data_IF_097769873543
#
_entry.id   IF_097769873543
#
_cell.length_a   1.000
_cell.length_b   1.000
_cell.length_c   1.000
_cell.angle_alpha   90.00
_cell.angle_beta   90.00
_cell.angle_gamma   90.00
#
_symmetry.space_group_name_H-M   'P 1'
#
loop_
_entity.id
_entity.type
_entity.pdbx_description
1 polymer ?
#
# COMPACT_ATOMS: atom_id res chain seq x y z
N UNK A 1 6.95 -2.56 -10.59
CA UNK A 1 7.13 -3.66 -11.00
C UNK A 1 8.38 -3.28 -11.33
N UNK A 2 8.99 -2.46 -12.07
CA UNK A 2 10.24 -1.87 -12.60
C UNK A 2 11.47 -1.45 -11.71
N UNK A 3 10.61 -0.88 -10.71
CA UNK A 3 11.32 0.02 -9.55
C UNK A 3 11.95 -1.26 -8.72
N UNK A 4 10.74 -2.13 -8.42
CA UNK A 4 11.48 -3.29 -7.56
C UNK A 4 12.10 -4.60 -7.85
N UNK A 5 12.00 -4.51 -9.16
CA UNK A 5 12.97 -5.46 -10.08
C UNK A 5 14.34 -4.52 -10.44
N UNK A 6 14.32 -3.25 -9.95
CA UNK A 6 15.85 -2.45 -10.30
C UNK A 6 16.35 -2.74 -8.47
N UNK A 7 15.57 -2.61 -7.63
CA UNK A 7 15.82 -2.59 -6.23
C UNK A 7 15.97 -3.96 -6.30
N UNK A 8 15.87 -5.74 -6.42
CA UNK A 8 16.09 -6.56 -6.31
C UNK A 8 17.27 -6.79 -7.50
N UNK A 9 17.17 -6.36 -8.27
CA UNK A 9 18.57 -6.69 -8.79
C UNK A 9 19.64 -6.14 -8.66
N UNK A 10 19.80 -4.73 -7.73
CA UNK A 10 20.93 -4.38 -7.52
C UNK A 10 21.08 -5.59 -5.74
N UNK A 11 20.13 -5.92 -5.61
CA UNK A 11 20.17 -6.80 -3.80
C UNK A 11 20.64 -7.99 -4.41
N UNK A 12 20.31 -8.68 -5.32
CA UNK A 12 20.78 -10.11 -5.91
C UNK A 12 22.56 -9.85 -5.65
N UNK A 13 23.10 -8.50 -6.33
CA UNK A 13 24.46 -8.29 -6.63
C UNK A 13 25.12 -8.42 -5.47
N UNK A 14 24.39 -7.51 -3.96
CA UNK A 14 24.95 -7.61 -2.94
C UNK A 14 24.38 -8.56 -1.97
N UNK A 15 23.72 -9.63 -1.97
CA UNK A 15 23.42 -10.52 -1.27
C UNK A 15 24.52 -12.21 -1.51
N UNK A 16 25.05 -11.91 -2.92
CA UNK A 16 26.61 -13.09 -2.51
C UNK A 16 27.72 -12.62 -1.74
N UNK A 17 27.24 -11.73 -1.23
CA UNK A 17 28.87 -11.21 -0.20
C UNK A 17 28.47 -11.53 1.28
N UNK A 18 27.31 -11.72 2.24
CA UNK A 18 26.99 -11.36 3.35
C UNK A 18 26.10 -13.39 3.75
N UNK A 19 27.35 -14.20 4.02
CA UNK A 19 27.26 -15.00 4.59
C UNK A 19 27.50 -14.82 6.08
N UNK A 20 26.18 -14.20 6.71
CA UNK A 20 26.90 -14.30 8.78
C UNK A 20 25.36 -14.84 8.95
N UNK A 21 25.33 -15.87 9.49
CA UNK A 21 24.38 -16.12 9.95
C UNK A 21 24.15 -15.55 11.62
N UNK A 22 22.56 -14.44 11.84
CA UNK A 22 22.50 -13.89 12.57
C UNK A 22 21.68 -15.17 13.71
N UNK A 23 22.26 -15.20 14.85
CA UNK A 23 21.54 -15.88 15.98
C UNK A 23 20.34 -15.06 16.00
N UNK A 24 19.20 -15.82 16.04
CA UNK A 24 18.18 -15.12 16.54
C UNK A 24 17.95 -15.02 18.33
N UNK A 25 17.75 -13.88 18.73
CA UNK A 25 17.09 -13.25 19.88
C UNK A 25 16.86 -14.40 20.33
N UNK A 26 16.71 -14.89 22.03
CA UNK A 26 15.29 -15.61 22.33
C UNK A 26 14.07 -14.76 22.43
N UNK A 27 13.03 -15.20 21.84
CA UNK A 27 11.62 -14.13 21.99
C UNK A 27 10.85 -14.10 23.15
N UNK A 28 10.67 -13.16 23.56
CA UNK A 28 10.13 -12.24 25.12
C UNK A 28 9.07 -13.16 25.10
N UNK A 29 8.32 -13.94 26.07
CA UNK A 29 7.39 -14.54 25.74
C UNK A 29 6.05 -13.96 25.50
N UNK A 30 5.44 -13.84 24.96
CA UNK A 30 4.44 -13.09 25.07
C UNK A 30 3.04 -13.62 24.67
N UNK A 31 2.94 -14.55 25.65
CA UNK A 31 1.65 -15.31 25.97
C UNK A 31 1.04 -15.23 27.10
N UNK A 32 0.73 -13.88 27.17
CA UNK A 32 0.05 -13.37 28.61
C UNK A 32 -1.31 -12.94 28.57
N UNK A 33 -1.91 -13.04 27.19
CA UNK A 33 -3.18 -12.59 27.65
C UNK A 33 -4.44 -13.76 27.51
N UNK A 34 -4.68 -14.21 28.00
CA UNK A 34 -5.63 -15.52 28.21
C UNK A 34 -7.05 -14.65 27.14
N UNK A 35 -7.10 -14.71 26.17
CA UNK A 35 -8.48 -15.10 25.11
C UNK A 35 -8.97 -15.93 25.17
N UNK A 36 -10.44 -16.22 25.39
CA UNK A 36 -11.39 -17.26 25.15
C UNK A 36 -10.72 -17.63 23.54
N UNK A 37 -10.39 -18.66 23.49
CA UNK A 37 -11.19 -19.58 22.47
C UNK A 37 -11.86 -19.63 21.49
N UNK A 38 -12.03 -19.46 20.18
CA UNK A 38 -13.11 -18.78 18.98
C UNK A 38 -13.67 -20.69 19.33
N UNK A 39 -15.12 -20.89 19.57
CA UNK A 39 -15.36 -22.30 19.50
C UNK A 39 -15.72 -22.98 17.82
N UNK A 40 -15.39 -23.88 17.48
CA UNK A 40 -15.45 -24.74 16.21
C UNK A 40 -16.36 -24.55 15.58
N UNK A 41 -17.62 -24.14 15.89
CA UNK A 41 -18.64 -24.30 15.37
C UNK A 41 -18.97 -22.33 14.73
N UNK A 42 -18.43 -21.42 15.77
CA UNK A 42 -18.08 -20.51 14.93
C UNK A 42 -16.78 -19.91 13.82
N UNK A 43 -16.10 -20.75 14.07
CA UNK A 43 -15.43 -20.94 12.80
C UNK A 43 -15.14 -21.88 11.44
N UNK A 44 -15.99 -22.62 11.85
CA UNK A 44 -16.45 -23.04 10.70
C UNK A 44 -17.78 -22.45 9.80
N UNK A 45 -18.58 -21.91 10.33
CA UNK A 45 -19.42 -20.62 9.84
C UNK A 45 -18.18 -19.94 8.94
N UNK A 46 -17.72 -18.91 10.06
CA UNK A 46 -16.53 -18.28 9.59
C UNK A 46 -16.16 -18.48 8.16
N UNK A 47 -15.28 -19.86 8.07
CA UNK A 47 -14.94 -20.49 6.73
C UNK A 47 -15.06 -20.52 5.78
N UNK A 48 -16.72 -20.93 6.33
CA UNK A 48 -17.71 -21.57 4.88
C UNK A 48 -18.15 -19.79 4.41
N UNK A 49 -18.31 -18.74 5.21
CA UNK A 49 -19.00 -17.34 4.80
C UNK A 49 -17.85 -16.74 3.81
N UNK A 50 -16.24 -17.07 4.64
CA UNK A 50 -15.05 -16.78 3.60
C UNK A 50 -14.80 -17.23 2.52
N UNK A 51 -15.25 -18.28 2.17
CA UNK A 51 -15.19 -19.27 1.06
C UNK A 51 -16.59 -18.44 -0.22
N UNK A 52 -17.52 -18.52 0.48
CA UNK A 52 -18.91 -17.63 0.01
C UNK A 52 -18.40 -15.99 -0.75
N UNK A 53 -18.16 -15.61 0.30
CA UNK A 53 -17.34 -14.20 0.28
C UNK A 53 -16.28 -13.78 -0.87
N UNK A 54 -15.41 -14.70 -0.99
CA UNK A 54 -14.30 -14.83 -2.05
C UNK A 54 -14.53 -14.20 -3.40
N UNK A 55 -16.33 -14.80 -4.04
CA UNK A 55 -16.45 -14.78 -5.40
C UNK A 55 -17.15 -13.60 -5.24
N UNK A 56 -17.30 -12.67 -4.73
CA UNK A 56 -18.61 -12.41 -5.01
C UNK A 56 -18.45 -10.59 -5.41
N UNK A 57 -18.06 -10.29 -5.76
CA UNK A 57 -17.03 -8.74 -6.75
C UNK A 57 -16.94 -9.08 -7.98
N UNK A 58 -18.14 -9.04 -8.69
CA UNK A 58 -17.95 -9.07 -10.09
C UNK A 58 -17.58 -7.59 -10.95
N UNK A 59 -17.82 -6.92 -10.65
CA UNK A 59 -17.50 -5.46 -11.21
C UNK A 59 -17.44 -4.33 -10.17
N UNK A 60 -16.75 -3.13 -10.24
CA UNK A 60 -16.61 -1.91 -9.63
C UNK A 60 -16.00 -0.83 -10.06
N UNK A 61 -16.62 0.47 -10.29
CA UNK A 61 -16.20 1.48 -10.50
C UNK A 61 -16.01 2.58 -9.19
N UNK A 62 -14.78 3.15 -8.89
CA UNK A 62 -14.91 3.84 -7.49
C UNK A 62 -13.63 4.78 -7.92
N UNK A 63 -13.66 6.18 -7.34
CA UNK A 63 -13.04 7.43 -6.93
C UNK A 63 -12.13 6.71 -5.87
N UNK A 64 -10.79 6.42 -5.99
CA UNK A 64 -9.62 6.28 -5.41
C UNK A 64 -8.72 7.98 -5.03
N UNK A 65 -9.14 7.81 -3.68
CA UNK A 65 -8.38 9.00 -2.92
C UNK A 65 -6.92 8.05 -2.66
N UNK A 66 -6.42 8.92 -2.31
CA UNK A 66 -4.71 8.04 -2.00
C UNK A 66 -3.53 9.57 -1.42
N UNK A 67 -3.17 9.23 -0.07
CA UNK A 67 -2.78 10.42 0.15
C UNK A 67 -1.46 9.62 1.12
N UNK A 68 0.09 9.78 0.84
CA UNK A 68 1.14 9.21 1.21
C UNK A 68 2.05 10.28 1.81
N UNK A 69 2.70 9.86 3.07
CA UNK A 69 3.84 10.46 3.82
C UNK A 69 4.84 9.68 3.66
N UNK A 70 6.11 10.23 2.95
CA UNK A 70 7.46 9.57 3.63
C UNK A 70 8.58 9.96 4.48
N UNK A 71 8.73 9.29 5.91
CA UNK A 71 9.82 10.11 6.53
C UNK A 71 11.17 8.63 6.14
N UNK A 72 12.15 9.71 6.15
CA UNK A 72 13.60 9.68 5.46
C UNK A 72 13.81 9.33 7.47
N UNK A 73 14.09 8.76 8.55
CA UNK A 73 14.78 8.80 9.97
C UNK A 73 16.19 8.52 9.91
N UNK A 74 16.79 7.69 8.47
CA UNK A 74 18.41 7.60 8.89
C UNK A 74 18.90 6.74 7.51
N UNK A 75 19.70 7.22 6.81
CA UNK A 75 20.58 7.11 5.90
C UNK A 75 21.44 6.60 5.50
N UNK A 76 21.88 5.85 5.16
CA UNK A 76 23.41 4.90 5.22
C UNK A 76 23.97 6.11 3.68
N UNK A 77 25.38 5.57 3.75
CA UNK A 77 26.20 6.60 2.90
C UNK A 77 25.77 6.01 1.31
N UNK A 78 24.82 5.24 1.03
CA UNK A 78 24.44 5.19 -0.94
C UNK A 78 23.45 5.92 -0.88
N UNK A 79 22.40 6.24 0.32
CA UNK A 79 21.46 7.67 0.10
C UNK A 79 22.01 8.58 0.12
N UNK A 80 22.89 9.15 1.20
CA UNK A 80 23.06 10.02 1.55
C UNK A 80 23.80 10.93 0.60
N UNK A 81 24.85 10.33 0.23
CA UNK A 81 25.71 10.88 -0.95
C UNK A 81 25.09 10.73 -2.65
N UNK A 82 24.35 9.47 -3.12
CA UNK A 82 23.40 9.50 -4.17
C UNK A 82 21.95 9.39 -3.86
N UNK A 83 21.50 10.45 -3.56
CA UNK A 83 20.09 10.71 -2.76
C UNK A 83 19.06 10.05 -4.06
N UNK A 84 19.18 11.21 -5.32
CA UNK A 84 18.20 10.77 -6.48
C UNK A 84 18.12 9.25 -7.31
N UNK A 85 19.20 8.38 -6.87
CA UNK A 85 18.84 6.84 -7.03
C UNK A 85 17.58 6.31 -6.67
N UNK A 86 17.29 7.03 -5.28
CA UNK A 86 15.97 6.53 -4.58
C UNK A 86 14.78 7.67 -4.91
N UNK A 87 14.75 8.52 -6.06
CA UNK A 87 13.92 9.88 -6.06
C UNK A 87 13.62 11.08 -5.08
N UNK A 88 15.09 11.12 -4.29
CA UNK A 88 15.10 11.91 -2.82
C UNK A 88 15.79 12.93 -3.37
N UNK A 89 15.41 14.34 -2.29
CA UNK A 89 16.58 15.26 -2.61
C UNK A 89 17.48 15.22 -1.65
N UNK A 90 18.70 15.97 -1.54
CA UNK A 90 19.49 16.04 -0.53
C UNK A 90 18.79 16.68 0.80
N UNK A 91 19.12 16.37 1.61
CA UNK A 91 18.94 17.11 3.53
C UNK A 91 17.42 17.61 3.18
N UNK A 92 16.40 16.59 2.90
CA UNK A 92 15.08 16.74 2.69
C UNK A 92 14.79 15.13 3.01
N UNK A 93 14.12 15.01 4.63
CA UNK A 93 13.72 13.80 5.50
C UNK A 93 12.34 13.68 4.99
N UNK A 94 11.22 14.36 4.88
CA UNK A 94 9.68 14.58 4.65
C UNK A 94 9.81 14.51 3.36
N UNK A 95 8.51 13.97 2.56
CA UNK A 95 7.80 13.70 1.51
C UNK A 95 6.29 13.48 1.61
N UNK A 96 5.56 14.27 0.55
CA UNK A 96 3.89 14.49 0.71
C UNK A 96 3.78 13.84 -0.96
N UNK A 97 2.82 12.76 -1.00
CA UNK A 97 2.32 12.46 -2.56
C UNK A 97 0.65 12.24 -2.14
N UNK A 98 0.13 12.91 -2.88
CA UNK A 98 -1.45 12.76 -2.76
C UNK A 98 -1.93 12.52 -4.57
N UNK A 99 -2.93 11.53 -4.95
CA UNK A 99 -3.72 11.66 -5.90
C UNK A 99 -4.75 11.02 -5.63
N UNK A 100 -5.74 11.44 -6.79
CA UNK A 100 -7.39 11.04 -7.04
C UNK A 100 -7.06 9.99 -8.32
N UNK A 101 -7.71 9.08 -8.62
CA UNK A 101 -7.72 8.15 -9.70
C UNK A 101 -9.18 7.57 -9.46
N UNK A 102 -9.13 7.39 -11.02
CA UNK A 102 -10.76 6.50 -11.37
C UNK A 102 -10.18 4.66 -11.48
N UNK A 103 -10.80 3.54 -10.67
CA UNK A 103 -10.33 2.50 -10.17
C UNK A 103 -11.49 1.57 -11.27
N UNK A 104 -11.19 1.09 -11.85
CA UNK A 104 -12.21 0.01 -12.19
C UNK A 104 -11.62 -1.58 -12.18
N UNK A 105 -12.59 -1.84 -11.34
CA UNK A 105 -12.14 -3.82 -11.46
C UNK A 105 -13.50 -4.39 -12.08
N UNK A 106 -13.05 -5.36 -12.70
CA UNK A 106 -13.62 -6.59 -13.37
C UNK A 106 -12.71 -7.91 -12.85
N UNK A 107 -13.45 -9.05 -12.12
CA UNK A 107 -13.34 -10.24 -11.83
C UNK A 107 -12.52 -10.90 -13.28
N UNK A 108 -11.62 -11.44 -12.25
CA UNK A 108 -11.31 -12.16 -11.12
C UNK A 108 -10.15 -11.36 -10.45
N UNK A 109 -9.46 -10.85 -10.96
CA UNK A 109 -8.25 -9.65 -10.68
C UNK A 109 -7.75 -8.70 -11.78
N UNK A 110 -8.59 -8.34 -12.42
CA UNK A 110 -8.02 -6.75 -13.95
C UNK A 110 -8.71 -5.81 -13.21
N UNK A 111 -7.43 -5.47 -13.07
CA UNK A 111 -7.65 -3.39 -12.57
C UNK A 111 -7.35 -2.49 -13.82
N UNK A 112 -7.77 -1.52 -14.10
CA UNK A 112 -7.84 -0.45 -14.76
C UNK A 112 -7.63 1.01 -13.33
N UNK A 113 -6.56 1.71 -13.66
CA UNK A 113 -6.15 2.48 -13.08
C UNK A 113 -6.00 3.79 -13.29
N UNK A 114 -6.87 5.17 -13.69
CA UNK A 114 -6.68 6.11 -14.29
C UNK A 114 -6.02 7.43 -13.07
N UNK A 115 -5.23 7.55 -13.28
CA UNK A 115 -4.70 8.95 -12.49
C UNK A 115 -5.48 9.96 -12.86
N UNK A 116 -6.08 10.92 -12.33
CA UNK A 116 -6.72 12.61 -12.80
C UNK A 116 -5.78 13.27 -11.95
N UNK A 117 -5.30 13.47 -11.05
CA UNK A 117 -4.67 14.10 -9.99
C UNK A 117 -4.15 14.05 -9.33
N UNK A 118 -2.71 14.60 -9.35
CA UNK A 118 -1.72 14.74 -8.54
C UNK A 118 -1.24 15.57 -7.97
N UNK A 119 -1.01 15.87 -6.63
CA UNK A 119 -0.06 16.98 -5.68
C UNK A 119 1.21 16.12 -5.00
N UNK A 120 2.19 17.10 -5.19
CA UNK A 120 3.29 16.37 -4.12
C UNK A 120 4.29 17.15 -4.33
N UNK A 121 5.41 17.13 -2.66
CA UNK A 121 6.44 17.30 -2.59
C UNK A 121 7.87 16.92 -2.79
N UNK A 122 7.56 15.52 -3.48
CA UNK A 122 8.45 15.03 -4.12
C UNK A 122 9.02 15.54 -5.55
N UNK A 123 10.61 15.54 -6.00
CA UNK A 123 11.12 16.16 -7.07
C UNK A 123 10.52 16.02 -8.26
N UNK A 124 10.09 14.73 -8.59
CA UNK A 124 9.44 14.16 -9.86
C UNK A 124 8.33 13.77 -9.66
N UNK A 125 7.26 14.91 -9.93
CA UNK A 125 5.62 14.48 -9.34
C UNK A 125 5.09 13.53 -10.35
N UNK A 126 5.47 12.93 -11.85
CA UNK A 126 5.11 12.07 -12.56
C UNK A 126 5.82 10.90 -12.23
N UNK A 127 6.49 10.30 -11.57
CA UNK A 127 7.29 9.44 -11.23
C UNK A 127 6.68 8.55 -10.22
N UNK A 128 6.21 6.69 -10.23
CA UNK A 128 5.51 6.04 -9.41
C UNK A 128 6.40 6.13 -7.97
N UNK A 129 6.48 6.71 -7.24
CA UNK A 129 7.16 6.74 -5.99
C UNK A 129 6.85 5.86 -5.25
N UNK A 130 5.36 5.34 -5.04
CA UNK A 130 4.80 4.28 -4.54
C UNK A 130 3.99 3.91 -5.18
N UNK A 131 3.78 2.29 -5.69
CA UNK A 131 2.53 1.83 -5.82
C UNK A 131 2.24 1.10 -4.89
N UNK A 132 1.19 1.70 -4.60
CA UNK A 132 1.01 0.34 -2.80
C UNK A 132 -0.72 -0.23 -3.26
N UNK A 133 -0.67 -0.63 -5.07
CA UNK A 133 -1.89 -1.44 -5.51
C UNK A 133 -1.36 -2.56 -5.32
N UNK A 134 -0.12 -3.50 -4.92
CA UNK A 134 -0.16 -4.59 -4.54
C UNK A 134 -0.36 -5.13 -3.18
N UNK A 135 -0.87 -4.03 -2.72
CA UNK A 135 -1.40 -3.95 -0.95
C UNK A 135 -3.01 -3.66 -1.29
N UNK A 136 -3.38 -3.21 -2.50
CA UNK A 136 -5.19 -2.98 -2.42
C UNK A 136 -5.39 -4.13 -3.04
N UNK A 137 -5.11 -4.57 -4.03
CA UNK A 137 -5.00 -5.68 -5.17
C UNK A 137 -5.72 -6.93 -3.78
N UNK A 138 -6.56 -6.83 -2.94
CA UNK A 138 -6.58 -7.27 -1.66
C UNK A 138 -8.19 -8.54 -1.55
N UNK A 139 -8.03 -9.43 -2.12
CA UNK A 139 -9.37 -10.14 -1.56
C UNK A 139 -9.42 -11.26 0.00
N UNK A 140 -9.61 -9.93 0.21
CA UNK A 140 -9.35 -10.63 1.93
C UNK A 140 -10.37 -12.03 2.09
N UNK A 141 -10.64 -12.18 1.49
CA UNK A 141 -11.58 -13.92 2.11
C UNK A 141 -10.78 -14.39 0.77
N UNK A 142 -9.62 -14.52 0.11
CA UNK A 142 -8.93 -15.66 -0.84
C UNK A 142 -8.02 -16.57 0.45
N UNK A 143 -7.40 -17.55 -0.50
CA UNK A 143 -6.89 -18.12 0.27
C UNK A 143 -5.86 -17.48 0.63
N UNK A 144 -5.16 -16.08 0.09
CA UNK A 144 -3.50 -15.89 -0.25
C UNK A 144 -4.34 -14.36 -0.12
N UNK A 145 -3.72 -13.44 0.42
CA UNK A 145 -3.64 -11.77 -0.01
C UNK A 145 -2.03 -11.37 -0.24
N UNK A 146 -1.94 -9.96 -0.60
CA UNK A 146 -1.03 -9.25 -1.08
C UNK A 146 0.10 -9.82 -2.25
N UNK A 147 -1.20 -10.41 -3.05
CA UNK A 147 -0.25 -11.07 -4.60
C UNK A 147 -0.15 -12.33 -4.30
N UNK A 148 -0.44 -13.13 -3.37
CA UNK A 148 -0.47 -14.52 -3.04
C UNK A 148 1.08 -14.95 -1.98
N UNK A 149 1.24 -13.73 -1.30
CA UNK A 149 2.60 -13.55 -0.55
C UNK A 149 2.23 -13.62 1.32
N UNK A 150 1.22 -13.63 1.46
CA UNK A 150 0.61 -13.74 2.81
C UNK A 150 -0.52 -14.65 2.81
N UNK A 151 -0.64 -16.00 3.74
CA UNK A 151 -1.36 -16.81 3.43
C UNK A 151 -2.88 -15.96 4.90
N UNK A 152 -4.03 -15.96 4.06
CA UNK A 152 -4.76 -15.27 4.68
C UNK A 152 -5.75 -16.32 5.68
N UNK A 153 -5.97 -15.57 6.98
CA UNK A 153 -6.47 -16.46 8.08
C UNK A 153 -7.29 -16.97 8.21
N UNK A 154 -8.41 -15.80 7.33
CA UNK A 154 -10.25 -16.10 6.96
C UNK A 154 -10.16 -17.32 5.90
N UNK A 155 -8.89 -18.33 5.62
CA UNK A 155 -8.95 -19.29 4.56
C UNK A 155 -9.02 -20.58 5.68
N UNK A 156 -9.92 -21.66 5.03
CA UNK A 156 -9.89 -22.55 5.60
C UNK A 156 -8.35 -23.53 5.73
N UNK A 157 -7.81 -23.27 4.35
CA UNK A 157 -6.16 -23.96 4.13
C UNK A 157 -5.16 -23.72 5.02
N UNK A 158 -5.88 -22.41 5.72
CA UNK A 158 -4.51 -21.81 6.67
C UNK A 158 -5.13 -21.58 7.98
N UNK A 159 -6.01 -22.85 8.32
CA UNK A 159 -6.85 -22.63 9.46
C UNK A 159 -5.85 -23.27 10.72
N UNK A 160 -4.97 -24.53 10.29
CA UNK A 160 -3.56 -25.11 11.31
C UNK A 160 -2.20 -23.87 11.30
N UNK A 161 -2.28 -22.89 10.80
CA UNK A 161 -1.26 -21.81 10.85
C UNK A 161 -1.12 -20.80 12.02
N UNK A 162 -2.72 -20.69 12.27
CA UNK A 162 -3.15 -19.75 13.25
C UNK A 162 -4.04 -20.06 14.57
N UNK A 163 -4.11 -19.41 15.27
CA UNK A 163 -4.78 -19.43 16.62
C UNK A 163 -5.80 -18.33 16.57
N UNK A 164 -7.32 -18.57 17.09
CA UNK A 164 -8.29 -17.34 17.00
C UNK A 164 -8.80 -17.10 18.52
N UNK A 165 -8.89 -15.92 19.06
CA UNK A 165 -9.23 -15.81 20.04
C UNK A 165 -10.91 -14.76 20.04
N UNK A 166 -11.81 -14.93 20.82
CA UNK A 166 -12.88 -14.69 20.79
C UNK A 166 -12.04 -12.93 21.93
N UNK A 167 -12.19 -11.35 21.82
CA UNK A 167 -12.18 -10.87 22.66
C UNK A 167 -13.61 -10.60 22.84
N UNK A 168 -14.48 -10.02 22.72
CA UNK A 168 -15.73 -8.93 22.41
C UNK A 168 -16.73 -9.64 21.31
N UNK A 169 -18.10 -9.49 21.77
CA UNK A 169 -19.17 -9.62 20.74
C UNK A 169 -19.95 -8.55 20.89
N UNK A 170 -20.44 -7.63 20.21
CA UNK A 170 -21.08 -6.63 20.09
C UNK A 170 -22.32 -7.02 19.31
N UNK A 171 -23.43 -7.01 20.11
CA UNK A 171 -25.00 -7.06 19.98
C UNK A 171 -25.62 -6.29 19.49
N UNK A 172 -26.32 -6.06 18.17
CA UNK A 172 -27.43 -5.11 17.42
C UNK A 172 -28.44 -6.14 17.54
N UNK A 173 -29.65 -4.98 17.11
CA UNK A 173 -30.98 -5.86 17.34
C UNK A 173 -30.95 -6.80 16.25
N UNK A 174 -29.99 -6.95 15.55
CA UNK A 174 -30.66 -8.01 14.51
C UNK A 174 -28.75 -8.74 14.18
N UNK A 175 -27.71 -8.13 14.71
CA UNK A 175 -26.42 -8.90 14.02
C UNK A 175 -25.87 -9.20 15.31
N UNK A 176 -24.87 -9.63 15.13
CA UNK A 176 -23.55 -9.78 16.05
C UNK A 176 -22.62 -10.06 15.25
N UNK A 177 -21.59 -8.70 16.15
CA UNK A 177 -20.29 -8.87 15.35
C UNK A 177 -19.46 -9.26 16.25
N UNK A 178 -18.49 -10.46 16.05
CA UNK A 178 -17.27 -10.67 16.60
C UNK A 178 -16.35 -10.11 16.29
N UNK A 179 -15.31 -10.02 17.59
CA UNK A 179 -13.97 -9.18 17.48
C UNK A 179 -13.31 -10.29 18.14
N UNK A 180 -12.43 -10.75 16.89
CA UNK A 180 -11.52 -11.92 16.78
C UNK A 180 -10.25 -11.40 16.52
N UNK A 181 -9.52 -12.31 18.02
CA UNK A 181 -7.66 -11.79 17.55
C UNK A 181 -7.26 -13.04 16.69
N UNK A 182 -6.31 -12.86 15.79
CA UNK A 182 -6.07 -13.91 15.08
C UNK A 182 -4.25 -13.96 15.03
N UNK A 183 -3.65 -15.16 15.67
CA UNK A 183 -2.43 -15.24 16.25
C UNK A 183 -1.57 -15.87 15.40
N UNK A 184 -0.79 -16.37 14.76
CA UNK A 184 0.40 -17.09 13.75
C UNK A 184 0.89 -17.74 14.91
N UNK A 185 0.66 -19.31 14.64
CA UNK A 185 0.87 -20.85 15.61
C UNK A 185 3.00 -20.56 15.59
N UNK A 186 3.15 -19.96 14.31
CA UNK A 186 4.56 -19.71 14.54
C UNK A 186 5.15 -18.23 13.83
N UNK A 187 6.48 -17.65 14.10
CA UNK A 187 7.08 -16.45 13.05
C UNK A 187 6.92 -16.51 11.87
N UNK A 188 6.44 -16.35 11.28
CA UNK A 188 6.61 -16.12 9.49
C UNK A 188 6.72 -14.93 8.81
N UNK A 189 7.34 -14.58 7.68
CA UNK A 189 7.24 -13.68 6.73
C UNK A 189 5.94 -13.38 5.85
N UNK A 190 5.17 -14.98 6.15
CA UNK A 190 3.61 -14.80 5.22
C UNK A 190 2.84 -14.95 6.04
N UNK A 191 2.78 -15.16 7.25
CA UNK A 191 1.21 -14.82 8.29
C UNK A 191 1.50 -13.45 9.12
N UNK A 192 0.04 -13.12 9.35
CA UNK A 192 -0.06 -11.72 10.17
C UNK A 192 -0.86 -12.36 11.04
N UNK A 193 -0.64 -11.00 12.10
CA UNK A 193 -1.49 -11.17 13.21
C UNK A 193 -2.34 -9.76 13.19
N UNK A 194 -3.72 -10.14 13.70
CA UNK A 194 -4.37 -8.87 14.50
C UNK A 194 -5.25 -9.15 14.83
N UNK A 195 -6.22 -8.18 14.73
CA UNK A 195 -8.02 -8.43 14.89
C UNK A 195 -8.89 -8.43 13.70
N UNK A 196 -10.38 -9.20 13.65
CA UNK A 196 -11.05 -8.72 13.11
C UNK A 196 -12.50 -8.44 13.67
N UNK A 197 -13.43 -7.83 13.09
CA UNK A 197 -14.27 -7.64 13.06
C UNK A 197 -15.41 -7.91 12.47
N UNK A 198 -16.23 -9.08 12.18
CA UNK A 198 -16.91 -9.80 11.60
C UNK A 198 -18.42 -9.66 11.80
N UNK A 199 -19.12 -9.71 11.33
CA UNK A 199 -20.58 -9.73 10.98
C UNK A 199 -21.12 -11.79 11.42
N UNK A 200 -22.23 -12.02 12.52
CA UNK A 200 -22.72 -13.18 12.33
C UNK A 200 -23.79 -13.48 10.89
N UNK A 201 -24.29 -12.33 10.50
CA UNK A 201 -25.35 -12.48 9.54
C UNK A 201 -24.96 -12.67 7.65
N UNK A 202 -23.85 -12.98 7.95
CA UNK A 202 -23.42 -12.98 6.49
C UNK A 202 -21.48 -13.21 6.30
N UNK A 203 -21.08 -13.06 7.69
CA UNK A 203 -19.79 -13.63 7.69
C UNK A 203 -18.72 -12.52 7.46
N UNK A 204 -19.38 -11.38 7.02
CA UNK A 204 -18.47 -10.51 6.00
C UNK A 204 -17.29 -9.66 7.56
N UNK A 205 -16.35 -9.08 6.87
CA UNK A 205 -15.45 -8.46 7.74
C UNK A 205 -16.09 -7.09 8.16
N UNK A 206 -16.47 -6.45 8.59
CA UNK A 206 -16.76 -4.97 8.59
C UNK A 206 -15.40 -4.26 9.16
N UNK A 207 -14.54 -4.47 9.90
CA UNK A 207 -12.94 -3.89 9.81
C UNK A 207 -12.46 -4.28 10.39
N UNK A 208 -10.86 -4.67 10.15
CA UNK A 208 -9.63 -5.10 10.39
C UNK A 208 -8.37 -4.04 10.83
N UNK A 209 -8.09 -5.34 11.81
CA UNK A 209 -6.75 -4.30 11.85
C UNK A 209 -5.25 -5.36 12.32
N UNK A 210 -4.61 -5.54 11.26
CA UNK A 210 -3.42 -6.40 11.04
C UNK A 210 -1.94 -5.78 10.88
N UNK A 211 -1.08 -6.57 11.64
CA UNK A 211 0.17 -6.34 11.19
C UNK A 211 0.92 -7.63 10.80
N UNK A 212 1.96 -7.45 10.67
CA UNK A 212 3.19 -8.35 9.62
C UNK A 212 4.38 -8.02 8.97
N UNK A 213 5.27 -8.98 8.48
CA UNK A 213 6.44 -9.00 8.00
C UNK A 213 6.83 -9.34 6.82
N UNK A 214 6.42 -8.79 5.95
CA UNK A 214 6.98 -8.86 3.69
C UNK A 214 8.53 -8.73 3.63
N UNK A 215 9.32 -9.82 3.68
CA UNK A 215 10.50 -9.21 3.43
C UNK A 215 11.23 -8.41 4.35
N UNK A 216 11.74 -7.09 3.98
CA UNK A 216 12.73 -6.34 4.62
C UNK A 216 11.75 -5.23 5.26
N UNK A 217 10.49 -4.99 5.53
CA UNK A 217 9.24 -4.17 5.40
C UNK A 217 8.23 -4.57 6.33
N UNK A 218 8.16 -4.25 7.75
CA UNK A 218 6.80 -4.25 8.76
C UNK A 218 5.99 -3.69 8.14
N UNK A 219 4.87 -4.08 8.02
CA UNK A 219 3.38 -3.22 7.48
C UNK A 219 2.33 -3.60 8.98
N UNK A 220 1.47 -2.58 8.99
CA UNK A 220 0.36 -2.37 9.52
C UNK A 220 -0.53 -1.77 8.74
N UNK A 221 -1.82 -2.62 8.72
CA UNK A 221 -2.47 -2.21 7.35
C UNK A 221 -4.38 -2.51 8.97
N UNK A 222 -4.60 -0.92 8.57
CA UNK A 222 -6.27 -0.59 9.50
C UNK A 222 -7.49 -0.72 8.29
N UNK A 223 -8.40 -1.58 8.28
CA UNK A 223 -9.08 -1.14 7.17
C UNK A 223 -10.46 -1.51 7.41
N UNK A 224 -11.16 -0.59 7.03
CA UNK A 224 -12.69 -0.50 7.19
C UNK A 224 -13.29 -0.69 6.10
N UNK A 225 -14.54 -1.78 5.74
CA UNK A 225 -15.14 -2.04 4.64
C UNK A 225 -16.40 -1.27 4.76
N UNK A 226 -16.95 -1.12 3.52
CA UNK A 226 -18.56 -0.03 2.82
C UNK A 226 -19.36 -0.60 3.94
N UNK A 227 -20.19 0.09 3.93
CA UNK A 227 -21.68 -0.40 4.96
C UNK A 227 -23.16 -0.63 4.43
N UNK A 228 -23.32 -0.70 2.96
CA UNK A 228 -24.32 -1.35 1.96
C UNK A 228 -23.78 -2.46 1.72
N UNK A 229 -25.09 -3.15 1.32
CA UNK A 229 -25.48 -4.21 0.66
C UNK A 229 -24.39 -5.28 -0.38
N UNK A 230 -23.82 -4.22 -1.13
CA UNK A 230 -23.19 -3.81 -2.40
C UNK A 230 -21.47 -3.83 -2.00
N UNK A 231 -21.32 -2.83 -1.01
CA UNK A 231 -19.92 -2.18 -1.12
C UNK A 231 -19.44 -2.78 0.81
N UNK A 232 -20.16 -3.50 0.86
CA UNK A 232 -19.62 -5.22 2.40
C UNK A 232 -18.63 -5.60 2.43
N UNK A 233 -18.42 -5.94 0.87
CA UNK A 233 -17.11 -6.71 0.66
C UNK A 233 -16.14 -6.14 0.34
N UNK A 234 -15.66 -4.28 0.18
CA UNK A 234 -15.04 -3.92 -0.64
C UNK A 234 -14.23 -2.96 0.62
N UNK A 235 -13.29 -2.65 0.36
CA UNK A 235 -12.62 -1.71 1.06
C UNK A 235 -12.97 0.01 0.90
N UNK A 236 -13.33 0.66 2.20
CA UNK A 236 -13.74 1.87 2.34
C UNK A 236 -13.03 3.10 2.52
N UNK A 237 -12.17 2.40 3.54
CA UNK A 237 -11.16 3.63 4.35
C UNK A 237 -9.89 2.56 4.48
N UNK A 238 -8.88 2.98 4.18
CA UNK A 238 -7.77 2.11 5.08
C UNK A 238 -6.53 3.36 5.29
N UNK A 239 -5.66 2.58 6.16
CA UNK A 239 -4.27 3.61 6.13
C UNK A 239 -3.38 1.91 6.59
N UNK A 240 -2.12 2.44 6.42
CA UNK A 240 -1.22 1.37 5.99
C UNK A 240 -0.04 1.99 5.97
N UNK A 241 0.96 1.30 7.13
CA UNK A 241 2.03 2.17 7.70
C UNK A 241 3.16 1.16 7.11
N UNK A 242 3.80 1.31 6.53
CA UNK A 242 5.19 0.35 6.24
C UNK A 242 6.64 0.80 6.53
N UNK A 243 7.30 0.08 7.41
CA UNK A 243 8.41 0.49 8.12
C UNK A 243 9.64 -0.43 7.79
N UNK A 244 10.36 -0.11 6.79
CA UNK A 244 11.81 -0.47 6.25
C UNK A 244 13.01 -0.08 7.31
N UNK A 245 13.39 -1.12 7.27
CA UNK A 245 14.85 -0.94 8.08
C UNK A 245 16.07 -2.21 7.44
N UNK A 246 16.69 -1.20 6.94
CA UNK A 246 17.94 -2.31 6.35
C UNK A 246 19.07 -1.76 5.92
N UNK A 247 20.26 -2.13 6.48
CA UNK A 247 21.66 -1.53 6.13
C UNK A 247 21.67 0.02 6.65
N UNK A 248 21.63 -0.01 8.05
CA UNK A 248 21.71 1.76 8.56
C UNK A 248 20.40 2.53 7.76
N UNK A 249 20.01 2.25 6.96
CA UNK A 249 18.57 2.91 6.41
C UNK A 249 17.36 2.88 7.18
N UNK A 250 16.21 3.85 7.45
CA UNK A 250 15.47 3.83 8.00
C UNK A 250 14.45 4.34 7.57
N UNK A 251 13.29 3.99 6.79
CA UNK A 251 12.75 4.79 6.07
C UNK A 251 10.96 4.43 7.26
N UNK A 252 9.97 5.14 6.75
CA UNK A 252 8.70 5.05 7.13
C UNK A 252 7.68 5.52 6.30
N UNK A 253 6.95 4.79 5.98
CA UNK A 253 6.12 5.55 4.97
C UNK A 253 4.09 5.19 5.45
N UNK A 254 3.33 6.47 5.57
CA UNK A 254 2.56 5.95 6.08
C UNK A 254 1.21 6.06 4.69
N UNK A 255 0.31 5.85 4.56
CA UNK A 255 -0.65 5.52 3.92
C UNK A 255 -2.61 5.78 4.29
N UNK A 256 -2.63 6.56 3.14
CA UNK A 256 -4.49 6.43 3.82
C UNK A 256 -5.23 6.37 2.39
N UNK A 257 -5.66 5.70 2.31
CA UNK A 257 -6.71 5.38 0.74
C UNK A 257 -8.41 5.44 1.73
N UNK A 258 -8.91 6.18 0.42
CA UNK A 258 -10.69 6.46 0.61
C UNK A 258 -11.24 6.15 -1.02
N UNK A 259 -11.64 5.23 -1.16
CA UNK A 259 -13.02 4.80 -2.25
C UNK A 259 -14.23 4.99 -2.01
N UNK A 260 -15.05 6.01 -2.99
CA UNK A 260 -15.72 5.95 -3.30
C UNK A 260 -16.53 5.16 -4.58
N UNK A 261 -17.09 4.36 -4.40
CA UNK A 261 -17.96 3.50 -5.33
C UNK A 261 -19.10 4.13 -5.72
N UNK A 262 -19.30 3.87 -7.17
CA UNK A 262 -20.31 4.86 -8.15
C UNK A 262 -20.97 3.83 -8.68
N UNK A 263 -20.06 2.74 -8.93
CA UNK A 263 -21.07 0.99 -9.35
C UNK A 263 -20.37 0.13 -8.31
N UNK A 264 -21.40 -0.84 -8.10
CA UNK A 264 -21.03 -2.32 -7.59
C UNK A 264 -21.32 -3.24 -8.28
N UNK A 265 -21.42 -4.25 -8.95
CA UNK A 265 -21.79 -5.31 -9.36
C UNK A 265 -21.29 -6.93 -8.42
N UNK A 266 -22.43 -7.47 -8.28
CA UNK A 266 -21.84 -8.98 -7.54
C UNK A 266 -22.15 -10.15 -8.06
N UNK A 267 -21.43 -11.17 -8.25
CA UNK A 267 -21.95 -12.34 -8.33
C UNK A 267 -23.25 -13.17 -7.32
N UNK A 268 -23.96 -13.63 -8.14
CA UNK A 268 -24.76 -14.42 -7.37
C UNK A 268 -24.12 -15.33 -6.08
N UNK A 269 -24.89 -15.74 -5.36
CA UNK A 269 -24.54 -16.23 -4.16
C UNK A 269 -23.79 -17.91 -4.62
N UNK A 270 -24.65 -18.50 -5.58
CA UNK A 270 -24.52 -19.97 -5.75
C UNK A 270 -23.12 -20.20 -6.62
N UNK A 271 -22.41 -18.93 -6.94
CA UNK A 271 -21.12 -19.38 -7.62
C UNK A 271 -21.15 -19.71 -8.82
N UNK A 272 -22.01 -19.91 -9.71
CA UNK A 272 -22.53 -20.50 -10.67
C UNK A 272 -21.93 -19.40 -12.16
N UNK A 273 -21.63 -18.32 -12.04
CA UNK A 273 -21.48 -17.82 -13.02
C UNK A 273 -19.85 -17.34 -12.66
N UNK A 274 -19.04 -16.99 -11.53
CA UNK A 274 -18.19 -17.06 -11.13
C UNK A 274 -17.25 -18.49 -11.87
N UNK A 275 -17.70 -19.84 -11.83
CA UNK A 275 -17.39 -21.06 -12.36
C UNK A 275 -16.86 -20.72 -13.91
N UNK A 276 -17.76 -20.52 -14.34
CA UNK A 276 -17.86 -20.17 -16.15
C UNK A 276 -16.45 -19.61 -15.79
N UNK A 277 -16.69 -18.26 -15.40
CA UNK A 277 -15.68 -17.08 -15.55
C UNK A 277 -14.39 -17.80 -15.29
N UNK A 278 -14.05 -18.50 -14.72
CA UNK A 278 -13.08 -19.11 -14.35
C UNK A 278 -12.23 -20.21 -15.57
N UNK A 279 -13.48 -20.66 -15.99
CA UNK A 279 -13.18 -21.78 -17.28
C UNK A 279 -12.83 -20.86 -18.46
N UNK A 280 -13.19 -19.84 -18.65
CA UNK A 280 -13.01 -18.85 -19.53
C UNK A 280 -11.38 -19.00 -19.52
N UNK A 281 -11.23 -17.99 -18.25
CA UNK A 281 -9.93 -17.61 -17.95
C UNK A 281 -8.62 -18.38 -18.13
N UNK A 282 -8.92 -19.38 -17.76
CA UNK A 282 -7.25 -20.48 -17.48
C UNK A 282 -6.43 -20.74 -18.54
N UNK A 283 -7.20 -19.99 -19.93
CA UNK A 283 -6.27 -19.73 -21.23
C UNK A 283 -5.88 -18.44 -21.54
N UNK A 284 -6.67 -17.50 -20.55
CA UNK A 284 -6.14 -16.14 -21.20
C UNK A 284 -4.99 -15.56 -19.86
N UNK A 285 -3.80 -15.31 -20.24
CA UNK A 285 -2.65 -14.86 -19.50
C UNK A 285 -2.30 -13.16 -19.63
N UNK A 286 -3.58 -12.51 -20.26
CA UNK A 286 -3.29 -10.90 -19.85
C UNK A 286 -3.13 -10.55 -18.73
N UNK A 287 -2.50 -9.20 -18.30
CA UNK A 287 -1.92 -8.42 -17.40
C UNK A 287 -3.41 -8.07 -16.65
N UNK A 288 -3.13 -8.44 -14.94
CA UNK A 288 -4.23 -7.86 -14.13
C UNK A 288 -4.21 -6.76 -13.83
N UNK A 289 -3.33 -5.75 -14.32
CA UNK A 289 -3.21 -4.42 -13.06
C UNK A 289 -2.81 -3.38 -15.15
N UNK A 290 -3.75 -2.47 -15.39
CA UNK A 290 -3.40 -1.43 -15.93
C UNK A 290 -2.75 0.23 -15.20
N UNK A 291 -2.01 0.73 -15.67
CA UNK A 291 -1.85 2.16 -14.82
C UNK A 291 -2.25 3.28 -16.42
N UNK A 292 -2.66 3.78 -16.17
CA UNK A 292 -2.82 5.45 -17.01
C UNK A 292 -2.69 6.75 -16.14
N UNK A 293 -1.60 7.25 -16.75
CA UNK A 293 -1.57 8.90 -16.57
C UNK A 293 -1.23 9.45 -17.66
N UNK A 294 -2.26 10.89 -17.50
CA UNK A 294 -2.43 11.80 -18.60
C UNK A 294 -1.06 12.81 -18.05
N UNK A 295 -0.17 12.86 -18.51
CA UNK A 295 0.92 13.19 -17.74
C UNK A 295 0.76 15.35 -18.19
N UNK A 296 -0.29 15.62 -19.06
CA UNK A 296 0.00 17.28 -19.34
C UNK A 296 -0.93 17.99 -18.46
N UNK A 297 -2.16 17.26 -17.54
CA UNK A 297 -3.32 17.88 -16.70
C UNK A 297 -3.00 17.72 -15.57
N UNK A 298 -2.27 16.85 -14.83
CA UNK A 298 -2.17 15.71 -13.54
C UNK A 298 -1.69 16.81 -12.28
N UNK A 299 -0.60 17.56 -12.62
CA UNK A 299 0.20 18.04 -11.47
C UNK A 299 -0.84 19.73 -10.97
N UNK A 300 -1.61 19.00 -9.85
CA UNK A 300 -2.12 20.02 -9.16
C UNK A 300 -1.52 20.87 -8.36
N UNK A 301 -1.50 22.28 -8.02
CA UNK A 301 -1.10 22.94 -6.90
C UNK A 301 -1.71 22.79 -5.66
N UNK A 302 -1.65 23.08 -4.56
CA UNK A 302 -2.11 22.90 -2.95
C UNK A 302 -4.02 23.30 -3.29
N UNK A 303 -3.85 24.65 -3.47
CA UNK A 303 -4.95 25.55 -3.62
C UNK A 303 -6.04 24.54 -4.63
N UNK A 304 -5.64 23.98 -5.47
CA UNK A 304 -6.66 23.98 -7.03
C UNK A 304 -6.44 22.15 -6.10
N UNK A 305 -5.94 21.51 -5.92
CA UNK A 305 -5.46 20.31 -4.92
C UNK A 305 -6.87 20.11 -4.03
N UNK A 306 -6.86 21.04 -2.90
CA UNK A 306 -7.97 20.77 -1.91
C UNK A 306 -9.29 21.43 -2.49
N UNK A 307 -9.37 21.95 -3.05
CA UNK A 307 -10.96 21.68 -3.81
C UNK A 307 -11.34 20.46 -4.37
N UNK A 308 -10.63 19.12 -4.68
CA UNK A 308 -10.90 17.82 -4.84
C UNK A 308 -10.37 16.91 -3.53
N UNK A 309 -9.77 17.01 -2.70
CA UNK A 309 -9.25 16.59 -1.64
C UNK A 309 -10.65 16.14 -0.36
N UNK A 310 -10.63 14.95 -0.23
CA UNK A 310 -11.95 14.07 0.26
C UNK A 310 -11.36 13.84 1.56
N UNK A 311 -10.19 14.18 2.08
CA UNK A 311 -9.11 14.02 3.87
C UNK A 311 -8.47 15.71 3.56
N UNK A 312 -8.69 16.22 4.80
CA UNK A 312 -8.06 17.35 5.33
C UNK A 312 -6.22 16.68 5.23
N UNK A 313 -5.51 18.08 5.33
CA UNK A 313 -4.33 17.68 5.64
C UNK A 313 -4.63 18.21 6.80
N UNK A 314 -3.34 17.50 7.92
CA UNK A 314 -2.82 18.08 9.18
C UNK A 314 -1.95 19.16 9.12
N UNK A 315 -1.60 19.58 10.17
CA UNK A 315 -1.15 21.34 10.01
C UNK A 315 0.58 20.44 9.63
N UNK A 316 0.68 19.68 10.05
CA UNK A 316 2.63 19.13 9.83
C UNK A 316 2.71 18.70 8.89
N UNK A 317 1.52 18.03 7.33
CA UNK A 317 1.12 17.99 6.29
C UNK A 317 1.10 19.18 5.27
N UNK A 318 0.31 20.57 5.81
CA UNK A 318 0.82 21.43 4.68
C UNK A 318 2.18 22.19 4.70
N UNK A 319 2.39 22.30 6.32
CA UNK A 319 3.63 22.94 6.21
C UNK A 319 4.98 21.98 5.40
N UNK A 320 4.78 20.68 5.17
CA UNK A 320 5.54 19.68 3.68
C UNK A 320 5.41 20.36 2.53
N UNK A 321 4.13 21.06 2.23
CA UNK A 321 3.63 21.58 0.96
C UNK A 321 4.49 23.27 1.00
N UNK A 322 4.44 23.96 2.09
CA UNK A 322 4.71 25.21 2.30
C UNK A 322 6.12 25.41 2.28
N UNK A 323 6.86 24.61 2.94
CA UNK A 323 8.34 24.44 2.39
C UNK A 323 9.11 23.86 1.05
N UNK A 324 8.07 23.09 0.45
CA UNK A 324 8.24 22.57 -0.93
C UNK A 324 8.27 24.15 -1.76
N UNK A 325 6.86 24.88 -1.90
CA UNK A 325 7.01 25.69 -2.17
C UNK A 325 8.19 27.01 -2.15
N UNK A 326 8.17 27.17 -0.84
CA UNK A 326 9.65 28.20 -1.10
C UNK A 326 10.65 28.00 -1.09
N UNK A 327 11.06 26.59 -1.23
CA UNK A 327 12.26 25.94 -2.00
C UNK A 327 12.37 25.73 -3.23
N UNK A 328 11.44 25.63 -4.01
CA UNK A 328 11.32 25.91 -5.52
C UNK A 328 11.49 27.39 -6.05
N UNK A 329 10.57 28.41 -4.94
CA UNK A 329 11.12 29.57 -5.19
C UNK A 329 12.30 30.21 -5.23
N UNK A 330 12.97 29.92 -4.40
CA UNK A 330 14.40 30.24 -3.91
C UNK A 330 15.33 29.66 -4.69
N UNK A 331 14.92 28.23 -5.67
CA UNK A 331 15.86 27.72 -6.27
C UNK A 331 15.66 28.90 -7.61
N UNK A 332 14.34 29.28 -7.96
CA UNK A 332 14.08 29.62 -9.37
C UNK A 332 14.89 30.89 -9.38
N UNK A 333 15.03 31.72 -8.07
CA UNK A 333 15.49 32.96 -8.09
C UNK A 333 17.31 32.81 -8.25
N UNK A 334 17.72 31.87 -7.17
CA UNK A 334 18.95 31.13 -7.37
C UNK A 334 19.85 31.43 -9.00
N UNK A 335 18.78 30.51 -9.42
CA UNK A 335 19.28 29.91 -10.82
C UNK A 335 18.91 31.04 -11.68
N UNK A 336 17.76 32.18 -11.70
CA UNK A 336 18.18 33.47 -12.36
C UNK A 336 19.44 34.79 -12.05
N UNK A 337 19.76 34.52 -10.44
CA UNK A 337 20.67 35.19 -10.13
C UNK A 337 22.23 34.40 -10.73
N UNK A 338 22.31 33.34 -10.52
CA UNK A 338 23.01 32.69 -11.19
C UNK A 338 23.25 33.24 -13.26
N UNK A 339 22.24 33.00 -13.78
CA UNK A 339 22.35 33.21 -15.06
C UNK A 339 22.77 34.69 -14.90
N UNK A 340 22.15 35.50 -14.44
CA UNK A 340 22.91 37.07 -14.84
C UNK A 340 24.40 36.83 -14.61
N UNK A 341 25.30 36.55 -13.60
CA UNK A 341 26.71 37.00 -13.31
C UNK A 341 27.10 36.47 -14.42
N UNK A 342 28.15 36.97 -14.98
CA UNK A 342 28.83 37.25 -15.99
C UNK A 342 30.06 35.95 -15.87
N UNK A 343 29.68 35.01 -16.74
CA UNK A 343 30.48 33.32 -16.99
C UNK A 343 32.18 34.16 -17.04
N UNK A 344 32.98 33.81 -15.97
CA UNK A 344 34.43 33.32 -15.73
C UNK A 344 35.23 32.71 -16.86
N UNK A 345 36.46 33.61 -17.09
CA UNK A 345 37.39 32.53 -18.24
C UNK A 345 37.08 31.20 -18.15
N UNK A 346 37.38 31.24 -16.46
CA UNK A 346 37.06 29.77 -15.97
C UNK A 346 36.60 28.49 -16.13
N UNK A 347 34.82 29.14 -15.99
CA UNK A 347 34.23 28.49 -16.12
C UNK A 347 34.05 28.16 -17.89
N UNK A 348 34.26 29.11 -18.58
CA UNK A 348 33.74 28.73 -19.90
C UNK A 348 35.20 27.62 -20.65
N UNK A 349 35.87 27.90 -19.84
CA UNK A 349 37.54 26.50 -20.26
C UNK A 349 36.70 25.60 -19.62
N UNK A 350 36.09 25.74 -18.54
CA UNK A 350 35.47 24.12 -18.12
C UNK A 350 34.50 23.38 -19.22
N UNK A 351 33.43 24.22 -19.27
CA UNK A 351 32.34 24.16 -19.92
C UNK A 351 32.66 23.43 -21.91
N UNK A 352 33.70 24.23 -22.15
CA UNK A 352 34.32 23.98 -23.21
C UNK A 352 34.92 22.41 -23.09
N UNK A 353 35.54 21.80 -22.20
CA UNK A 353 36.83 20.72 -21.94
C UNK A 353 35.50 19.59 -22.16
N UNK A 354 34.36 19.72 -20.98
CA UNK A 354 33.24 18.87 -20.81
C UNK A 354 32.85 18.55 -22.35
N UNK A 355 32.27 19.46 -23.10
CA UNK A 355 31.83 19.28 -24.58
C UNK A 355 32.88 18.66 -25.58
N UNK A 356 34.20 18.41 -25.17
CA UNK A 356 34.87 17.83 -26.07
C UNK A 356 35.35 16.16 -25.65
N UNK A 357 34.87 15.44 -23.89
CA UNK A 357 34.80 14.95 -23.44
C UNK A 357 33.87 13.99 -23.76
N UNK A 358 32.21 14.51 -24.53
CA UNK A 358 31.44 13.69 -25.33
C UNK A 358 31.05 13.58 -27.04
N UNK A 359 32.35 13.51 -27.42
CA UNK A 359 32.68 13.45 -28.67
C UNK A 359 33.37 12.47 -29.50
#
# INVERSE_FOLDING_TARGET
>A
LKFIYRVYGFFLLLCCFAGVANASEPGSNLWSEKGIAVPDSILELLFQGAETNSHRIKEYQSSLYLKGKLTVHKRNRIIKYVPSMFKLEKDIDQYMHESVSDLHYTAPDIYDRKVRAVSTTFPNPYGEVFDIMDYMKFNLYGSSVMENKILSPLSRSSRRLYQYFLEDVLERSDSRTYHIKVVPLFQSTQLLEGHFWISDKDWTVKHLDVHGKYALITFHLSMHMGETEETRFLPQLFNLDLNFKFLKNHLEMNYTGWLNYAKVELFDPDGTEWLDLQKTRSHNLSNSYTLTCDTTQLVLDLDSFNRIRPIPLDGDEEQLYKKRKERVLFQAAMDTIQKAMPVTRREKNLVFWGQLGDA
#
